data_IF_699573906879
#
_entry.id   IF_699573906879
#
_cell.length_a   1.000
_cell.length_b   1.000
_cell.length_c   1.000
_cell.angle_alpha   90.00
_cell.angle_beta   90.00
_cell.angle_gamma   90.00
#
_symmetry.space_group_name_H-M   'P 1'
#
loop_
_entity.id
_entity.type
_entity.pdbx_description
1 polymer ?
#
# COMPACT_ATOMS: atom_id res chain seq x y z
N UNK A 1 -0.68 -19.47 -17.52
CA UNK A 1 0.48 -19.85 -16.76
C UNK A 1 0.76 -19.25 -15.07
N UNK A 2 0.08 -20.01 -14.25
CA UNK A 2 -0.08 -20.03 -13.41
C UNK A 2 1.40 -19.46 -12.39
N UNK A 3 2.03 -18.17 -12.17
CA UNK A 3 2.78 -17.93 -11.49
C UNK A 3 2.88 -18.26 -10.18
N UNK A 4 3.21 -19.79 -9.26
CA UNK A 4 3.64 -20.38 -7.97
C UNK A 4 4.05 -19.17 -7.23
N UNK A 5 3.08 -17.73 -6.76
CA UNK A 5 3.85 -17.41 -6.12
C UNK A 5 4.84 -18.27 -4.73
N UNK A 6 6.13 -18.37 -4.33
CA UNK A 6 6.54 -19.35 -3.73
C UNK A 6 6.57 -18.81 -1.91
N UNK A 7 5.76 -19.44 -1.37
CA UNK A 7 5.87 -18.86 -0.34
C UNK A 7 7.25 -19.39 0.99
N UNK A 8 8.18 -19.60 0.03
CA UNK A 8 9.33 -19.80 0.73
C UNK A 8 10.52 -18.98 1.27
N UNK A 9 10.01 -18.99 2.92
CA UNK A 9 10.73 -18.06 4.10
C UNK A 9 12.27 -18.57 3.63
N UNK A 10 12.71 -17.38 3.72
CA UNK A 10 14.44 -17.49 4.15
C UNK A 10 15.30 -18.62 5.46
N UNK A 11 16.10 -19.66 5.14
CA UNK A 11 15.75 -20.61 6.41
C UNK A 11 16.42 -19.80 7.67
N UNK A 12 16.98 -18.64 7.53
CA UNK A 12 17.44 -17.96 8.87
C UNK A 12 16.45 -16.97 9.76
N UNK A 13 15.42 -16.89 9.67
CA UNK A 13 14.15 -16.12 9.94
C UNK A 13 13.23 -17.16 10.93
N UNK A 14 13.19 -17.18 12.45
CA UNK A 14 12.99 -17.66 13.36
C UNK A 14 11.13 -17.18 13.26
N UNK A 15 10.60 -18.78 12.68
CA UNK A 15 9.29 -18.24 12.63
C UNK A 15 8.34 -18.59 14.69
N UNK A 16 8.27 -17.31 14.60
CA UNK A 16 7.49 -17.24 15.84
C UNK A 16 5.82 -17.76 15.41
N UNK A 17 4.75 -18.03 16.33
CA UNK A 17 3.63 -18.36 16.24
C UNK A 17 2.56 -17.45 15.84
N UNK A 18 2.93 -16.02 15.79
CA UNK A 18 2.53 -14.72 15.30
C UNK A 18 2.31 -14.93 13.56
N UNK A 19 3.65 -15.57 13.17
CA UNK A 19 3.54 -15.64 11.20
C UNK A 19 3.06 -16.56 10.93
N UNK A 20 2.64 -17.99 11.76
CA UNK A 20 2.11 -18.35 11.52
C UNK A 20 0.52 -18.43 10.86
N UNK A 21 -0.22 -17.48 11.91
CA UNK A 21 -1.15 -16.90 11.73
C UNK A 21 -1.34 -16.04 10.93
N UNK A 22 -0.44 -15.14 10.21
CA UNK A 22 -0.69 -14.13 8.57
C UNK A 22 -0.58 -15.17 7.68
N UNK A 23 0.00 -16.09 7.91
CA UNK A 23 -0.09 -17.51 6.44
C UNK A 23 -1.13 -17.98 6.36
N UNK A 24 -2.24 -18.20 7.52
CA UNK A 24 -3.01 -19.41 7.62
C UNK A 24 -4.44 -18.32 7.01
N UNK A 25 -4.12 -16.56 7.73
CA UNK A 25 -5.16 -15.73 7.09
C UNK A 25 -4.84 -15.50 5.69
N UNK A 26 -3.39 -15.17 5.28
CA UNK A 26 -3.36 -14.90 4.29
C UNK A 26 -3.97 -16.16 3.07
N UNK A 27 -4.00 -17.18 3.23
CA UNK A 27 -4.19 -18.45 2.63
C UNK A 27 -5.92 -18.57 2.23
N UNK A 28 -6.65 -17.71 3.46
CA UNK A 28 -8.54 -17.57 2.80
C UNK A 28 -8.28 -16.43 2.02
N UNK A 29 -7.52 -15.58 1.61
CA UNK A 29 -7.94 -14.30 0.81
C UNK A 29 -6.74 -14.24 -0.06
N UNK A 30 -6.09 -14.86 -0.31
CA UNK A 30 -5.03 -14.42 -1.64
C UNK A 30 -5.30 -14.58 -2.97
N UNK A 31 -6.45 -15.60 -3.24
CA UNK A 31 -7.33 -15.73 -4.67
C UNK A 31 -7.83 -14.44 -4.92
N UNK A 32 -8.13 -13.70 -3.81
CA UNK A 32 -9.04 -12.15 -3.82
C UNK A 32 -8.14 -10.95 -3.89
N UNK A 33 -6.68 -11.35 -3.70
CA UNK A 33 -5.55 -10.33 -4.07
C UNK A 33 -4.49 -10.94 -5.08
N UNK A 34 -5.20 -11.62 -6.14
CA UNK A 34 -4.79 -11.67 -7.14
C UNK A 34 -3.37 -11.03 -7.88
N UNK A 35 -3.44 -9.49 -7.70
CA UNK A 35 -2.41 -8.64 -8.01
C UNK A 35 -1.21 -8.31 -6.68
N UNK A 36 -0.85 -9.34 -5.77
CA UNK A 36 -0.40 -8.87 -4.55
C UNK A 36 -0.08 -10.27 -3.94
N UNK A 37 1.08 -10.16 -3.38
CA UNK A 37 2.24 -10.91 -2.19
C UNK A 37 1.94 -10.47 -1.34
N UNK A 38 1.84 -11.84 0.03
CA UNK A 38 2.16 -11.67 1.35
C UNK A 38 3.44 -10.89 1.52
N UNK A 39 3.54 -9.88 2.33
CA UNK A 39 4.93 -9.88 2.18
C UNK A 39 5.02 -10.59 3.94
N UNK A 40 6.63 -11.07 4.42
CA UNK A 40 7.13 -11.41 5.43
C UNK A 40 8.57 -11.10 5.76
N UNK A 41 8.74 -11.07 7.18
CA UNK A 41 10.67 -11.47 7.47
C UNK A 41 10.76 -12.73 6.10
N UNK A 42 11.98 -12.09 5.55
CA UNK A 42 12.84 -12.65 4.48
C UNK A 42 12.44 -12.53 3.28
N UNK A 43 10.99 -12.20 2.81
CA UNK A 43 10.67 -11.60 1.73
C UNK A 43 11.51 -10.25 1.15
N UNK A 44 12.46 -10.21 -0.55
CA UNK A 44 13.24 -9.68 -0.90
C UNK A 44 12.63 -8.00 -0.15
N UNK A 45 13.98 -7.10 0.79
CA UNK A 45 13.35 -5.91 0.90
C UNK A 45 12.97 -5.20 -0.66
N UNK A 46 11.97 -3.84 -0.34
CA UNK A 46 11.63 -2.98 -1.32
C UNK A 46 12.71 -2.36 -2.18
N UNK A 47 13.29 -1.74 -2.94
CA UNK A 47 14.26 -1.44 -3.82
C UNK A 47 13.56 -0.53 -4.83
N UNK A 48 13.20 1.16 -5.02
CA UNK A 48 13.02 1.39 -5.77
C UNK A 48 14.29 1.29 -6.94
N UNK A 49 13.62 0.75 -8.33
CA UNK A 49 14.11 0.21 -9.75
C UNK A 49 13.43 1.02 -11.12
N UNK A 50 13.36 2.69 -10.90
CA UNK A 50 13.08 3.56 -11.64
C UNK A 50 13.45 2.97 -13.27
N UNK A 51 14.57 2.63 -13.74
CA UNK A 51 15.24 2.22 -15.06
C UNK A 51 14.37 0.47 -15.26
N UNK A 52 13.59 -0.30 -14.45
CA UNK A 52 12.79 -1.78 -14.71
C UNK A 52 11.35 -1.30 -14.95
N UNK A 53 11.06 -0.14 -13.53
CA UNK A 53 9.38 0.47 -13.37
C UNK A 53 8.29 0.79 -15.35
N UNK A 54 7.39 0.18 -14.86
CA UNK A 54 6.63 0.59 -15.57
C UNK A 54 5.72 0.93 -15.60
N UNK A 55 5.84 2.42 -14.21
CA UNK A 55 4.87 3.10 -13.79
C UNK A 55 3.59 2.16 -13.60
N UNK A 56 3.15 1.44 -13.05
CA UNK A 56 2.72 0.63 -12.85
C UNK A 56 0.92 1.43 -11.93
N UNK A 57 1.57 2.07 -10.78
CA UNK A 57 1.04 2.74 -10.12
C UNK A 57 0.34 3.83 -10.90
N UNK A 58 0.94 4.69 -11.77
CA UNK A 58 0.57 5.92 -12.46
C UNK A 58 -0.48 5.71 -13.52
N UNK A 59 -0.07 4.48 -14.23
CA UNK A 59 -0.65 4.05 -15.66
C UNK A 59 -2.28 2.91 -14.93
N UNK A 60 -2.21 2.48 -14.57
CA UNK A 60 -3.28 1.17 -13.62
C UNK A 60 -4.90 2.14 -12.54
N UNK A 61 -4.07 3.07 -11.66
CA UNK A 61 -5.17 3.40 -10.74
C UNK A 61 -5.81 4.96 -11.12
N UNK A 62 -6.72 4.98 -10.70
CA UNK A 62 -7.29 6.41 -10.55
C UNK A 62 -7.22 6.39 -8.86
N UNK A 63 -6.57 8.01 -8.07
CA UNK A 63 -6.08 8.27 -6.96
C UNK A 63 -7.33 9.53 -6.61
N UNK A 64 -7.81 8.89 -5.29
CA UNK A 64 -8.49 10.44 -4.27
C UNK A 64 -8.00 10.73 -3.66
N UNK A 65 -8.09 11.76 -3.63
CA UNK A 65 -7.11 12.94 -2.88
C UNK A 65 -8.54 13.25 -1.62
N UNK A 66 -7.84 13.17 -0.01
CA UNK A 66 -8.70 14.45 0.74
C UNK A 66 -8.13 15.64 0.60
N UNK A 67 -8.92 16.43 1.70
CA UNK A 67 -8.37 17.74 1.29
C UNK A 67 -7.19 17.76 2.32
N UNK A 68 -6.64 17.52 2.86
CA UNK A 68 -4.84 17.26 3.69
C UNK A 68 -4.48 17.24 2.53
N UNK A 69 -4.19 15.77 1.69
CA UNK A 69 -3.28 15.47 0.31
C UNK A 69 -3.07 16.65 -0.99
N UNK A 70 -4.60 17.16 -1.37
CA UNK A 70 -5.01 18.14 -2.04
C UNK A 70 -3.36 19.48 -1.48
N UNK A 71 -4.31 19.79 -0.02
CA UNK A 71 -3.78 21.19 -0.08
C UNK A 71 -1.96 20.82 0.31
N UNK A 72 -1.64 19.57 0.82
CA UNK A 72 0.20 19.40 0.75
C UNK A 72 0.08 19.53 -0.56
N UNK A 73 -0.10 18.65 -1.81
CA UNK A 73 0.24 19.06 -2.90
C UNK A 73 0.10 20.34 -3.95
N UNK A 74 -0.47 21.14 -3.75
CA UNK A 74 -0.76 22.71 -3.61
C UNK A 74 0.52 23.02 -3.23
N UNK A 75 1.21 22.73 -2.42
CA UNK A 75 2.05 23.47 -1.55
C UNK A 75 3.94 22.50 -1.94
N UNK A 76 3.70 21.76 -2.38
CA UNK A 76 4.82 20.79 -2.59
C UNK A 76 4.99 21.73 -4.47
N UNK A 77 3.56 21.72 -4.96
CA UNK A 77 3.93 21.79 -6.76
C UNK A 77 3.68 23.84 -6.83
N UNK A 78 2.90 23.84 -5.77
CA UNK A 78 2.67 25.66 -6.47
C UNK A 78 1.69 25.68 -7.30
N UNK A 79 0.65 24.45 -7.75
CA UNK A 79 0.03 23.89 -8.41
C UNK A 79 -1.50 24.83 -7.61
N UNK A 80 -2.40 25.41 -8.17
CA UNK A 80 -3.79 25.68 -7.83
C UNK A 80 -4.57 23.83 -7.91
N UNK A 81 -5.84 23.65 -7.20
CA UNK A 81 -6.37 22.44 -7.23
C UNK A 81 -7.19 22.23 -8.24
N UNK A 82 -7.55 22.92 -9.51
CA UNK A 82 -7.85 22.99 -10.76
C UNK A 82 -6.49 22.52 -11.68
N UNK A 83 -5.73 23.05 -11.35
CA UNK A 83 -4.62 22.67 -12.47
C UNK A 83 -3.60 20.63 -12.06
N UNK A 84 -4.58 20.21 -10.96
CA UNK A 84 -3.99 18.77 -11.06
C UNK A 84 -5.47 17.35 -10.42
N UNK A 85 -6.62 18.43 -10.55
CA UNK A 85 -7.81 17.28 -10.04
C UNK A 85 -8.36 17.46 -11.35
N UNK A 86 -9.36 16.14 -11.54
CA UNK A 86 -9.99 15.93 -12.83
C UNK A 86 -11.06 17.08 -12.84
N UNK A 87 -11.27 17.35 -14.01
CA UNK A 87 -12.82 18.57 -13.59
C UNK A 87 -14.00 17.71 -14.76
N UNK A 88 -15.34 18.01 -14.15
CA UNK A 88 -16.26 18.77 -14.85
C UNK A 88 -17.13 20.00 -15.04
N UNK A 89 -17.30 20.53 -16.29
CA UNK A 89 -17.55 21.51 -16.63
C UNK A 89 -16.88 22.87 -15.82
N UNK A 90 -15.26 22.79 -15.35
CA UNK A 90 -14.40 23.49 -14.85
C UNK A 90 -14.61 23.58 -13.70
N UNK A 91 -14.38 22.36 -13.25
CA UNK A 91 -14.96 22.57 -11.59
C UNK A 91 -14.24 20.99 -11.35
N UNK A 92 -13.75 20.89 -9.70
CA UNK A 92 -12.90 19.46 -9.93
C UNK A 92 -14.68 18.82 -9.03
N UNK A 93 -13.92 17.18 -9.99
CA UNK A 93 -14.95 16.39 -9.59
C UNK A 93 -15.15 16.02 -8.44
N UNK A 94 -16.03 15.72 -7.29
CA UNK A 94 -16.12 14.93 -5.94
C UNK A 94 -17.07 14.25 -6.07
N UNK A 95 -16.50 13.25 -5.60
CA UNK A 95 -17.11 12.13 -5.10
C UNK A 95 -17.82 12.24 -3.37
N UNK A 96 -19.01 11.66 -3.62
CA UNK A 96 -19.32 11.29 -1.47
C UNK A 96 -18.89 10.49 -1.42
N UNK A 97 -17.23 10.77 -0.87
CA UNK A 97 -16.76 10.03 -0.41
C UNK A 97 -15.55 10.71 1.02
N UNK A 98 -14.97 9.95 1.87
CA UNK A 98 -13.93 10.90 2.26
C UNK A 98 -12.99 11.31 1.82
N UNK A 99 -12.28 10.87 0.37
CA UNK A 99 -11.06 11.51 0.20
C UNK A 99 -12.37 11.62 -1.77
N UNK A 100 -12.56 13.10 -1.82
CA UNK A 100 -13.97 13.61 -2.51
C UNK A 100 -13.05 14.01 -3.73
N UNK A 101 -11.59 14.58 -3.96
CA UNK A 101 -10.83 15.10 -5.25
C UNK A 101 -10.57 13.61 -5.84
N UNK A 102 -10.89 13.73 -6.81
CA UNK A 102 -9.78 12.99 -8.08
C UNK A 102 -8.87 13.48 -8.75
N UNK A 103 -7.75 12.82 -9.00
CA UNK A 103 -6.17 13.22 -9.33
C UNK A 103 -6.41 12.89 -10.53
N UNK A 104 -6.06 14.27 -11.65
CA UNK A 104 -5.92 14.09 -13.03
C UNK A 104 -5.52 13.05 -13.62
N UNK A 105 -5.71 12.51 -14.54
CA UNK A 105 -5.26 11.83 -16.00
C UNK A 105 -5.69 12.14 -17.04
N UNK A 106 -4.33 12.06 -17.90
CA UNK A 106 -3.84 12.75 -19.22
C UNK A 106 -3.52 11.39 -19.79
N UNK A 107 -3.90 11.24 -21.48
CA UNK A 107 -3.09 10.35 -22.09
C UNK A 107 -3.75 8.99 -21.25
N UNK A 108 -4.95 8.61 -20.78
CA UNK A 108 -5.00 7.49 -19.56
C UNK A 108 -4.32 7.23 -18.35
N UNK A 109 -3.45 8.11 -18.37
CA UNK A 109 -2.54 7.84 -17.03
C UNK A 109 -2.14 9.27 -15.84
N UNK A 110 -1.85 9.33 -15.12
CA UNK A 110 -1.62 10.24 -13.98
C UNK A 110 -0.78 11.21 -14.69
N UNK A 111 -1.35 12.56 -14.38
CA UNK A 111 -1.04 14.02 -14.49
C UNK A 111 0.64 13.80 -14.40
N UNK A 112 1.09 12.74 -13.55
CA UNK A 112 1.75 13.76 -12.92
C UNK A 112 3.10 12.82 -13.40
N UNK A 113 3.02 11.75 -14.23
CA UNK A 113 3.66 10.71 -14.91
C UNK A 113 5.02 11.63 -15.59
N UNK A 114 5.96 11.84 -15.56
CA UNK A 114 7.14 12.06 -16.47
C UNK A 114 7.70 11.14 -17.79
N UNK A 115 8.07 12.41 -18.45
CA UNK A 115 8.39 11.12 -19.80
C UNK A 115 9.39 9.83 -19.43
N UNK A 116 10.15 9.83 -18.51
CA UNK A 116 10.73 8.94 -17.93
C UNK A 116 9.99 8.10 -17.02
N UNK A 117 8.70 7.98 -17.39
CA UNK A 117 8.54 7.12 -16.11
C UNK A 117 8.44 7.31 -14.65
N UNK A 118 8.77 8.55 -14.26
CA UNK A 118 8.96 8.59 -12.99
C UNK A 118 8.11 9.78 -12.29
N UNK A 119 7.46 9.79 -11.40
CA UNK A 119 6.76 10.89 -10.70
C UNK A 119 7.45 12.23 -10.77
N UNK A 120 6.68 13.66 -11.48
CA UNK A 120 7.42 14.73 -11.82
C UNK A 120 7.05 15.54 -10.24
N UNK A 121 6.33 14.56 -9.25
CA UNK A 121 6.08 15.38 -7.76
C UNK A 121 6.29 14.80 -6.64
N UNK A 122 7.42 13.97 -6.93
CA UNK A 122 7.97 12.49 -5.84
C UNK A 122 7.22 13.12 -4.09
N UNK A 123 7.80 14.05 -3.51
CA UNK A 123 7.95 14.37 -2.45
C UNK A 123 6.36 14.70 -2.40
N UNK A 124 5.95 15.17 -3.33
CA UNK A 124 4.19 15.30 -2.84
C UNK A 124 3.63 14.26 -2.96
N UNK A 125 3.90 13.42 -3.08
CA UNK A 125 2.73 11.87 -3.48
C UNK A 125 1.31 12.36 -2.94
N UNK A 126 0.44 11.85 -3.23
CA UNK A 126 -0.82 11.76 -1.76
C UNK A 126 -0.47 10.41 -1.46
N UNK A 127 -1.15 10.17 -0.25
CA UNK A 127 -0.82 8.90 0.65
C UNK A 127 -1.15 7.24 -0.30
N UNK A 128 -1.93 7.53 -0.56
CA UNK A 128 -2.20 6.44 -1.63
C UNK A 128 -0.95 5.71 -2.79
N UNK A 129 -0.13 6.91 -3.05
CA UNK A 129 0.75 6.98 -3.77
C UNK A 129 2.06 6.69 -3.57
N UNK A 130 2.14 7.41 -1.97
CA UNK A 130 3.29 7.14 -0.83
C UNK A 130 3.11 5.57 -0.30
N UNK A 131 1.44 4.65 -0.37
CA UNK A 131 1.94 3.94 0.09
C UNK A 131 2.29 2.60 -1.24
N UNK A 132 2.43 2.42 -2.04
CA UNK A 132 2.76 1.46 -2.70
C UNK A 132 3.97 1.37 -3.52
N UNK A 133 4.79 0.47 -3.23
CA UNK A 133 4.34 -1.02 -3.64
C UNK A 133 3.23 -1.25 -2.21
N UNK A 134 3.17 -0.94 -1.02
CA UNK A 134 2.26 -1.62 0.26
C UNK A 134 1.45 -1.15 0.49
N UNK A 135 0.39 -2.13 1.35
CA UNK A 135 -0.62 -1.88 2.18
C UNK A 135 -1.08 -2.95 2.93
N UNK A 136 -2.08 -2.45 4.25
CA UNK A 136 -1.99 -2.94 4.91
C UNK A 136 -3.29 -3.44 5.02
N UNK A 137 -4.05 -5.07 4.88
CA UNK A 137 -5.30 -5.26 5.21
C UNK A 137 -5.87 -6.10 6.49
N UNK A 138 -6.73 -6.29 6.93
CA UNK A 138 -7.37 -7.08 7.84
C UNK A 138 -7.86 -7.89 7.94
N UNK A 139 -7.56 -9.40 8.00
CA UNK A 139 -8.51 -10.59 8.41
C UNK A 139 -8.86 -10.95 9.19
N UNK A 140 -10.48 -11.02 9.53
CA UNK A 140 -10.54 -11.91 10.69
C UNK A 140 -10.80 -13.22 10.69
N UNK A 141 -10.26 -13.54 11.45
CA UNK A 141 -9.27 -15.36 11.69
C UNK A 141 -10.63 -16.31 11.69
N UNK A 142 -11.23 -16.05 12.71
CA UNK A 142 -12.52 -16.84 12.65
C UNK A 142 -13.87 -17.34 11.23
N UNK A 143 -13.60 -16.16 10.62
CA UNK A 143 -14.45 -16.02 9.59
C UNK A 143 -13.67 -16.42 8.10
N UNK A 144 -12.22 -15.64 7.76
CA UNK A 144 -11.22 -15.93 6.51
C UNK A 144 -11.71 -14.45 5.98
N UNK A 145 -12.14 -13.52 6.48
CA UNK A 145 -13.22 -12.15 5.79
C UNK A 145 -11.97 -10.99 5.78
N UNK A 146 -11.92 -10.24 4.71
CA UNK A 146 -11.48 -8.86 5.18
C UNK A 146 -12.14 -7.99 6.13
N UNK A 147 -12.04 -7.53 6.83
CA UNK A 147 -12.06 -6.50 7.65
C UNK A 147 -11.76 -4.99 7.69
N UNK A 148 -12.46 -4.20 8.06
CA UNK A 148 -12.16 -2.90 7.88
C UNK A 148 -12.88 -2.25 9.47
N UNK A 149 -11.87 -3.09 10.30
CA UNK A 149 -11.94 -2.62 11.63
C UNK A 149 -12.28 -1.16 12.64
N UNK A 150 -12.91 -0.89 13.08
CA UNK A 150 -12.71 0.39 13.89
C UNK A 150 -11.52 1.35 14.10
N UNK A 151 -10.69 2.17 14.02
CA UNK A 151 -8.74 2.51 14.15
C UNK A 151 -8.06 2.05 15.33
N UNK A 152 -9.33 1.78 16.60
CA UNK A 152 -8.75 1.93 17.99
C UNK A 152 -8.96 0.37 17.96
N UNK A 153 -9.33 -0.49 17.27
CA UNK A 153 -9.37 -2.15 16.92
C UNK A 153 -8.43 -2.68 16.61
N UNK A 154 -8.10 -1.66 15.27
CA UNK A 154 -6.82 -1.87 13.87
C UNK A 154 -5.57 -1.22 14.75
N UNK A 155 -5.60 -0.64 15.69
CA UNK A 155 -4.59 -0.36 16.14
C UNK A 155 -3.72 -1.60 17.55
N UNK A 156 -5.39 -1.45 17.92
CA UNK A 156 -4.46 -2.74 18.81
C UNK A 156 -4.03 -4.22 18.11
N UNK A 157 -4.89 -4.23 17.41
CA UNK A 157 -4.48 -5.43 16.40
C UNK A 157 -3.26 -5.73 16.22
N UNK A 158 -2.97 -4.26 15.89
CA UNK A 158 -1.12 -4.53 15.06
C UNK A 158 -0.29 -4.57 16.43
N UNK A 159 -0.52 -3.64 17.45
CA UNK A 159 0.17 -3.63 18.58
C UNK A 159 0.33 -4.70 19.26
N UNK A 160 -0.64 -5.72 19.16
CA UNK A 160 -0.84 -6.92 19.85
C UNK A 160 0.00 -7.71 18.96
N UNK A 161 0.00 -7.96 17.02
CA UNK A 161 0.73 -8.67 16.81
C UNK A 161 2.56 -8.46 16.66
N UNK A 162 2.68 -6.94 16.69
CA UNK A 162 3.77 -6.60 16.95
C UNK A 162 5.08 -6.82 18.16
N UNK A 163 4.01 -7.26 19.48
CA UNK A 163 4.57 -7.94 20.42
C UNK A 163 4.31 -9.12 20.59
N UNK A 164 3.84 -9.80 19.69
CA UNK A 164 3.68 -11.65 19.21
C UNK A 164 2.43 -11.87 20.07
N UNK A 165 1.61 -11.37 20.06
CA UNK A 165 0.38 -11.42 20.76
C UNK A 165 -0.41 -11.97 20.18
N UNK A 166 -1.41 -13.09 20.18
CA UNK A 166 -2.79 -13.47 19.69
C UNK A 166 -3.90 -12.35 19.51
N UNK A 167 -3.86 -11.42 18.37
CA UNK A 167 -5.43 -10.85 18.36
C UNK A 167 -5.85 -10.88 17.10
N UNK A 168 -7.60 -10.58 17.29
CA UNK A 168 -8.11 -10.51 15.67
C UNK A 168 -8.94 -9.44 16.05
N UNK A 169 -8.38 -8.67 14.56
CA UNK A 169 -8.29 -9.30 12.96
C UNK A 169 -7.01 -9.08 12.88
N UNK A 170 -6.26 -9.84 11.66
CA UNK A 170 -4.95 -10.20 12.05
C UNK A 170 -4.55 -8.81 10.81
N UNK A 171 -3.63 -8.30 10.85
CA UNK A 171 -2.57 -7.36 10.23
C UNK A 171 -1.79 -8.08 9.13
N UNK A 172 -2.59 -7.87 7.77
CA UNK A 172 -1.52 -8.54 6.63
C UNK A 172 -0.49 -7.21 5.86
N UNK A 173 0.72 -7.07 6.14
CA UNK A 173 1.42 -6.67 4.84
C UNK A 173 1.35 -7.01 3.72
N UNK A 174 0.91 -6.49 2.51
CA UNK A 174 0.75 -6.94 1.30
C UNK A 174 1.55 -6.14 0.20
N UNK A 175 2.18 -6.57 -0.65
CA UNK A 175 2.69 -5.91 -1.83
C UNK A 175 2.66 -6.06 -3.53
N UNK A 176 2.80 -5.16 -4.44
CA UNK A 176 1.85 -5.01 -5.09
C UNK A 176 2.80 -6.30 -6.47
N UNK A 177 2.77 -7.34 -7.25
CA UNK A 177 3.40 -7.58 -7.67
C UNK A 177 3.92 -7.58 -8.87
N UNK A 178 3.24 -6.42 -9.89
CA UNK A 178 3.90 -5.83 -10.47
C UNK A 178 4.94 -4.93 -10.46
N UNK A 179 5.54 -4.75 -9.10
CA UNK A 179 6.58 -3.80 -8.89
C UNK A 179 7.55 -4.79 -8.98
N UNK A 180 8.54 -4.23 -9.58
CA UNK A 180 9.65 -5.23 -10.41
C UNK A 180 10.55 -4.52 -8.98
N UNK A 181 10.73 -3.47 -8.26
CA UNK A 181 11.44 -3.26 -7.14
C UNK A 181 11.22 -4.62 -5.53
N UNK A 182 10.92 -5.56 -5.37
CA UNK A 182 11.12 -6.55 -4.48
C UNK A 182 12.32 -7.38 -4.95
N UNK A 183 13.69 -6.62 -4.94
CA UNK A 183 14.66 -7.33 -5.38
C UNK A 183 15.96 -7.00 -4.37
N UNK A 184 15.76 -6.24 -2.92
CA UNK A 184 16.78 -6.16 -2.26
C UNK A 184 16.89 -7.24 -1.56
N UNK A 185 18.07 -6.87 -0.06
CA UNK A 185 17.99 -8.12 0.53
C UNK A 185 17.15 -8.65 1.27
N UNK A 186 16.97 -10.13 2.07
CA UNK A 186 15.63 -10.68 2.57
C UNK A 186 15.33 -9.34 4.17
N UNK A 187 14.30 -9.01 3.75
CA UNK A 187 13.80 -8.37 4.90
C UNK A 187 14.15 -8.75 6.51
N UNK A 188 14.95 -7.98 7.58
CA UNK A 188 14.93 -8.69 8.75
C UNK A 188 13.46 -8.20 9.32
N UNK A 189 13.01 -9.54 10.39
CA UNK A 189 12.36 -9.87 11.23
C UNK A 189 11.72 -7.80 12.04
N UNK A 190 12.61 -7.07 12.30
CA UNK A 190 12.72 -6.07 12.84
C UNK A 190 12.46 -4.86 11.64
N UNK A 191 13.08 -5.25 10.77
CA UNK A 191 12.59 -4.26 9.55
C UNK A 191 11.29 -4.58 8.51
N UNK A 192 11.02 -5.28 9.28
CA UNK A 192 9.81 -6.09 8.61
C UNK A 192 8.42 -5.52 9.25
N UNK A 193 8.72 -5.31 10.99
CA UNK A 193 7.85 -4.95 12.04
C UNK A 193 7.45 -3.17 11.71
N UNK A 194 8.72 -2.49 11.44
CA UNK A 194 8.67 -1.16 11.50
C UNK A 194 8.12 -0.41 9.99
N UNK A 195 8.35 -1.77 8.92
CA UNK A 195 7.29 -1.30 7.70
C UNK A 195 6.14 -1.41 7.35
N UNK A 196 5.42 -2.89 8.41
CA UNK A 196 4.45 -3.17 8.66
C UNK A 196 3.32 -1.88 9.82
N UNK A 197 3.67 -1.26 10.52
CA UNK A 197 3.75 0.19 11.47
C UNK A 197 3.40 1.08 10.69
N UNK A 198 4.75 1.11 10.16
CA UNK A 198 4.91 2.93 8.69
C UNK A 198 3.67 2.78 8.12
N UNK A 199 3.59 1.81 7.42
CA UNK A 199 2.50 1.54 6.30
C UNK A 199 1.02 1.63 6.88
N UNK A 200 0.70 0.99 7.87
CA UNK A 200 -0.23 1.02 8.66
C UNK A 200 -0.72 2.64 9.02
N UNK A 201 0.64 3.18 9.40
CA UNK A 201 -0.36 4.56 10.06
C UNK A 201 -0.24 5.91 8.73
N UNK A 202 0.87 5.37 7.68
CA UNK A 202 0.38 6.24 6.67
C UNK A 202 -1.22 5.87 5.97
N UNK A 203 -1.85 4.87 6.14
CA UNK A 203 -2.54 4.32 5.58
C UNK A 203 -3.74 4.98 6.18
N UNK A 204 -3.71 4.87 7.57
CA UNK A 204 -5.13 4.79 8.63
C UNK A 204 -4.71 6.03 9.74
N UNK A 205 -3.85 6.63 9.59
CA UNK A 205 -2.82 7.74 10.73
C UNK A 205 -3.13 8.76 10.02
N UNK A 206 -2.74 8.84 8.59
CA UNK A 206 -2.65 10.05 7.89
C UNK A 206 -1.15 11.11 8.46
N UNK A 207 -0.11 10.32 8.39
CA UNK A 207 1.35 11.11 7.73
C UNK A 207 1.54 12.07 7.41
#
# INVERSE_FOLDING_TARGET
MRRIVSTHYHPGVTVDAALDRIVAAWDHVRERFGAYSLVLPGTPSFICQPNLCTAHCCNAFSVNLGEAEAARMTRETGMALVQFLELEDGDPITLPLAQPFLLAREGGHCRFLGPELGCTVYTGRPNACRLYPHFVVFVDDATGKVTTPPPGDARRALDALLAGQPLSPVPLLLGHAECPGFTGDPLPGASWRTLLEVTYQLQYEGL
#
